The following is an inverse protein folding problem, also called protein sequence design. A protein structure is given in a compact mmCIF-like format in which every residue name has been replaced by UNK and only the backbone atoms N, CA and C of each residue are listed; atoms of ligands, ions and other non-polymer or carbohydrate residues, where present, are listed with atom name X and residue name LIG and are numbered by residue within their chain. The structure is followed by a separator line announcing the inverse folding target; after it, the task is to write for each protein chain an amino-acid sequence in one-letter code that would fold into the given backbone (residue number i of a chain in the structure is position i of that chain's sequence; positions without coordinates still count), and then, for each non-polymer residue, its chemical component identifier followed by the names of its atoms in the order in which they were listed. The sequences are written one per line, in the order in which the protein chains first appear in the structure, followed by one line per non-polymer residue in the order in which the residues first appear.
data_IF_975098651188
#
_entry.id   IF_975098651188
#
_cell.length_a   1.000
_cell.length_b   1.000
_cell.length_c   1.000
_cell.angle_alpha   90.00
_cell.angle_beta   90.00
_cell.angle_gamma   90.00
#
_symmetry.space_group_name_H-M   'P 1'
#
loop_
_entity.id
_entity.type
_entity.pdbx_description
1 polymer ?
#
# COMPACT_ATOMS: atom_id res chain seq x y z
N UNK A 1 16.49 70.65 -47.07
CA UNK A 1 15.64 69.10 -48.11
C UNK A 1 15.59 68.64 -47.60
N UNK A 2 14.33 68.29 -47.15
CA UNK A 2 13.27 67.10 -46.42
C UNK A 2 14.23 66.42 -45.22
N UNK A 3 13.34 66.81 -43.76
CA UNK A 3 13.05 66.04 -42.79
C UNK A 3 12.47 64.78 -42.75
N UNK A 4 13.00 63.53 -42.79
CA UNK A 4 12.02 62.00 -43.00
C UNK A 4 11.38 62.34 -41.48
N UNK A 5 10.17 62.60 -41.15
CA UNK A 5 9.06 62.16 -39.99
C UNK A 5 9.07 61.01 -40.16
N UNK A 6 9.73 59.91 -39.68
CA UNK A 6 9.01 58.39 -39.63
C UNK A 6 8.18 58.71 -38.01
N UNK A 7 6.81 57.90 -38.68
CA UNK A 7 5.60 58.24 -37.77
C UNK A 7 5.93 56.53 -36.96
N UNK A 8 5.79 56.27 -35.71
CA UNK A 8 5.92 54.88 -34.96
C UNK A 8 4.78 55.02 -34.45
N UNK A 9 3.71 53.80 -34.97
CA UNK A 9 2.70 53.67 -34.44
C UNK A 9 3.06 52.70 -32.95
N UNK A 10 1.98 53.11 -32.05
CA UNK A 10 1.92 52.96 -30.67
C UNK A 10 0.86 52.37 -30.82
N UNK A 11 0.91 50.52 -31.08
CA UNK A 11 0.12 49.73 -31.35
C UNK A 11 0.36 48.68 -30.16
N UNK A 12 -1.18 49.07 -29.01
CA UNK A 12 -1.80 48.11 -28.43
C UNK A 12 -1.74 46.98 -27.31
N UNK A 13 -1.87 47.90 -25.98
CA UNK A 13 -1.99 46.53 -24.91
C UNK A 13 -2.92 46.10 -24.99
N UNK A 14 -2.96 44.76 -24.86
CA UNK A 14 -4.15 43.65 -25.16
C UNK A 14 -5.09 43.95 -23.57
N UNK A 15 -6.25 45.02 -24.02
CA UNK A 15 -7.26 45.02 -22.57
C UNK A 15 -8.01 43.84 -22.74
N UNK A 16 -7.38 42.75 -22.41
CA UNK A 16 -8.39 41.46 -22.73
C UNK A 16 -7.83 41.15 -20.96
N UNK A 17 -8.41 41.22 -20.07
CA UNK A 17 -8.43 40.37 -19.05
C UNK A 17 -9.21 39.45 -18.95
N UNK A 18 -8.80 37.85 -19.49
CA UNK A 18 -9.44 36.58 -19.76
C UNK A 18 -10.06 36.52 -18.28
N UNK A 19 -11.74 35.83 -18.63
CA UNK A 19 -12.02 36.49 -17.42
C UNK A 19 -11.50 34.82 -17.04
N UNK A 20 -11.36 34.66 -15.47
CA UNK A 20 -11.13 33.54 -14.92
C UNK A 20 -11.81 32.43 -15.29
N UNK A 21 -11.37 31.35 -15.85
CA UNK A 21 -12.07 30.52 -16.49
C UNK A 21 -12.83 29.99 -15.18
N UNK A 22 -14.33 30.25 -15.55
CA UNK A 22 -14.86 29.35 -14.38
C UNK A 22 -14.92 27.73 -14.79
N UNK A 23 -14.37 27.11 -14.10
CA UNK A 23 -14.23 26.05 -14.05
C UNK A 23 -15.75 24.67 -13.39
N UNK A 24 -16.01 25.14 -14.75
CA UNK A 24 -17.77 24.52 -14.67
C UNK A 24 -17.82 23.02 -15.14
N UNK A 25 -16.91 22.51 -14.29
CA UNK A 25 -16.21 21.00 -14.87
C UNK A 25 -16.36 20.24 -13.91
N UNK A 26 -16.65 20.10 -12.69
CA UNK A 26 -16.81 18.72 -11.65
C UNK A 26 -18.22 18.44 -11.76
N UNK A 27 -19.01 17.34 -12.41
CA UNK A 27 -19.95 16.33 -12.59
C UNK A 27 -20.56 16.40 -11.12
N UNK A 28 -21.67 16.53 -11.01
CA UNK A 28 -22.65 15.98 -9.26
C UNK A 28 -21.65 14.85 -9.16
N UNK A 29 -21.74 13.59 -10.27
CA UNK A 29 -21.16 12.27 -9.66
C UNK A 29 -19.72 12.39 -9.28
N UNK A 30 -18.78 13.39 -10.07
CA UNK A 30 -17.14 13.83 -9.40
C UNK A 30 -17.05 14.13 -8.38
N UNK A 31 -17.97 15.27 -8.20
CA UNK A 31 -17.81 15.82 -6.92
C UNK A 31 -18.01 15.03 -5.59
N UNK A 32 -19.10 13.98 -5.59
CA UNK A 32 -19.75 12.91 -4.56
C UNK A 32 -18.68 12.03 -4.87
N UNK A 33 -17.64 11.26 -5.97
CA UNK A 33 -16.36 10.18 -6.11
C UNK A 33 -15.86 11.29 -5.26
N UNK A 34 -15.43 12.28 -5.09
CA UNK A 34 -14.20 13.02 -4.41
C UNK A 34 -14.40 13.13 -2.98
N UNK A 35 -15.96 13.72 -2.25
CA UNK A 35 -16.53 13.45 -1.39
C UNK A 35 -16.37 12.20 -0.86
N UNK A 36 -16.53 10.69 -1.34
CA UNK A 36 -16.89 10.09 -0.59
C UNK A 36 -14.80 9.78 -0.41
N UNK A 37 -14.09 9.80 -1.29
CA UNK A 37 -12.59 9.29 -1.26
C UNK A 37 -12.55 10.27 -0.05
N UNK A 38 -12.82 11.74 0.07
CA UNK A 38 -12.24 12.44 1.28
C UNK A 38 -12.55 11.44 2.41
N UNK A 39 -14.09 11.30 3.03
CA UNK A 39 -14.23 10.84 4.13
C UNK A 39 -13.52 9.42 4.19
N UNK A 40 -13.38 8.55 3.09
CA UNK A 40 -12.65 7.27 3.18
C UNK A 40 -10.96 7.85 3.87
N UNK A 41 -10.28 8.29 3.55
CA UNK A 41 -9.23 8.88 3.92
C UNK A 41 -9.12 9.15 4.99
N UNK A 42 -10.11 10.50 5.44
CA UNK A 42 -10.63 10.93 6.84
C UNK A 42 -10.57 9.94 7.74
N UNK A 43 -11.66 9.14 7.50
CA UNK A 43 -11.23 7.64 8.48
C UNK A 43 -10.58 6.78 8.46
N UNK A 44 -9.87 6.44 7.28
CA UNK A 44 -8.65 5.90 7.34
C UNK A 44 -7.53 6.46 8.32
N UNK A 45 -7.25 7.52 8.29
CA UNK A 45 -6.51 8.27 8.99
C UNK A 45 -6.47 8.59 9.90
N UNK A 46 -8.27 8.48 10.42
CA UNK A 46 -8.33 8.19 12.11
C UNK A 46 -8.56 7.05 12.75
N UNK A 47 -8.93 6.03 11.65
CA UNK A 47 -8.42 4.45 12.36
C UNK A 47 -6.88 3.86 12.31
N UNK A 48 -6.03 4.70 11.68
CA UNK A 48 -4.63 4.75 11.99
C UNK A 48 -3.97 5.64 12.93
N UNK A 49 -4.64 6.50 13.03
CA UNK A 49 -4.36 7.54 14.36
C UNK A 49 -5.41 7.10 16.00
N UNK A 50 -6.22 6.11 15.56
CA UNK A 50 -6.72 5.55 17.35
C UNK A 50 -5.66 4.54 17.24
N UNK A 51 -4.83 4.02 17.04
CA UNK A 51 -3.75 3.14 17.38
C UNK A 51 -4.73 1.24 17.98
N UNK A 52 -5.33 1.40 16.50
CA UNK A 52 -6.30 0.32 16.20
C UNK A 52 -5.59 -0.59 15.10
N UNK A 53 -4.56 -0.10 14.50
CA UNK A 53 -3.58 -0.92 13.39
C UNK A 53 -2.56 -1.46 13.48
N UNK A 54 -2.11 -2.23 12.70
CA UNK A 54 -0.77 -3.41 13.12
C UNK A 54 -0.13 -3.10 11.81
N UNK A 55 1.28 -2.70 11.66
CA UNK A 55 2.44 -3.01 10.71
C UNK A 55 2.50 -4.37 9.65
N UNK A 56 2.10 -4.65 8.33
CA UNK A 56 2.48 -5.64 8.15
C UNK A 56 3.90 -5.25 7.10
N UNK A 57 4.28 -6.31 6.81
CA UNK A 57 6.35 -6.41 6.32
C UNK A 57 6.20 -7.33 5.27
N UNK A 58 6.62 -7.16 4.28
CA UNK A 58 6.94 -8.13 3.42
C UNK A 58 8.41 -7.86 2.60
N UNK A 59 9.37 -8.42 2.83
CA UNK A 59 10.84 -8.67 1.99
C UNK A 59 10.52 -9.09 0.39
N UNK A 60 10.88 -8.16 -0.04
CA UNK A 60 10.99 -8.48 -1.70
C UNK A 60 11.82 -7.95 -2.67
N UNK A 61 12.15 -8.59 -3.69
CA UNK A 61 13.31 -8.41 -4.58
C UNK A 61 14.42 -8.90 -4.67
N UNK A 62 15.46 -7.83 -4.69
CA UNK A 62 17.12 -8.94 -4.74
C UNK A 62 17.85 -9.44 -5.61
N UNK A 63 18.71 -9.51 -5.95
CA UNK A 63 19.56 -10.17 -6.49
C UNK A 63 19.67 -11.72 -6.76
N UNK A 64 19.82 -12.98 -7.63
CA UNK A 64 19.80 -14.15 -7.61
C UNK A 64 20.88 -14.60 -7.40
N UNK A 65 20.87 -15.72 -7.03
CA UNK A 65 19.73 -16.91 -6.29
C UNK A 65 19.06 -16.23 -4.99
N UNK A 66 19.44 -15.11 -4.60
CA UNK A 66 19.07 -14.40 -3.08
C UNK A 66 17.74 -13.69 -3.17
N UNK A 67 17.13 -13.85 -4.16
CA UNK A 67 15.67 -13.50 -4.82
C UNK A 67 14.85 -13.58 -3.89
N UNK A 68 13.44 -12.84 -3.32
CA UNK A 68 12.21 -12.68 -3.18
C UNK A 68 11.48 -12.63 -4.33
N UNK A 69 9.98 -13.02 -3.83
CA UNK A 69 9.25 -12.96 -5.98
C UNK A 69 8.81 -11.44 -5.35
N UNK A 70 8.59 -10.39 -6.07
CA UNK A 70 7.98 -9.27 -6.51
C UNK A 70 6.05 -9.62 -6.06
N UNK A 71 5.60 -9.44 -4.90
CA UNK A 71 3.79 -10.49 -4.89
C UNK A 71 3.10 -9.16 -4.51
N UNK A 72 4.01 -7.98 -3.58
CA UNK A 72 2.39 -6.92 -3.45
C UNK A 72 3.20 -5.80 -4.03
N UNK A 73 2.28 -5.16 -4.94
CA UNK A 73 2.70 -3.85 -5.50
C UNK A 73 1.90 -2.51 -4.29
N UNK A 74 2.11 -1.79 -4.19
CA UNK A 74 1.58 -0.29 -3.58
C UNK A 74 1.02 0.23 -4.76
N UNK A 75 -0.34 0.84 -5.32
CA UNK A 75 -1.25 1.37 -6.12
C UNK A 75 -0.73 3.09 -6.23
N UNK A 76 -1.48 3.68 -6.27
CA UNK A 76 -0.95 5.05 -6.39
C UNK A 76 -2.15 5.79 -5.44
N UNK A 77 -2.68 5.41 -4.58
CA UNK A 77 -3.35 5.58 -3.44
C UNK A 77 -2.51 4.89 -2.43
N UNK A 78 -1.53 4.29 -2.04
CA UNK A 78 -0.99 3.88 -1.16
C UNK A 78 -1.47 2.41 -0.97
N UNK A 79 -2.45 1.74 -1.54
CA UNK A 79 -3.04 0.69 -1.12
C UNK A 79 -2.14 -0.43 -1.92
N UNK A 80 -1.77 -1.70 -0.58
CA UNK A 80 -1.29 -2.98 -1.52
C UNK A 80 -2.32 -3.93 -2.62
N UNK A 81 -1.76 -4.43 -2.84
CA UNK A 81 -2.55 -4.82 -4.06
C UNK A 81 -1.10 -6.33 -4.35
N UNK A 82 -2.16 -7.16 -3.91
CA UNK A 82 -1.24 -8.76 -3.72
C UNK A 82 -1.44 -9.49 -4.65
N UNK A 83 -0.89 -10.36 -5.58
CA UNK A 83 -0.82 -11.43 -5.74
C UNK A 83 -1.74 -12.68 -5.26
N UNK A 84 -2.33 -13.21 -6.17
CA UNK A 84 -3.21 -14.22 -5.43
C UNK A 84 -2.43 -16.12 -5.78
N UNK A 85 -1.70 -16.18 -4.68
CA UNK A 85 -0.18 -16.93 -4.43
C UNK A 85 0.16 -16.74 -2.62
N UNK A 86 0.58 -17.92 -2.35
CA UNK A 86 0.99 -18.15 -0.91
C UNK A 86 2.33 -16.52 -0.74
N UNK A 87 2.06 -16.28 0.72
CA UNK A 87 2.30 -15.04 0.82
C UNK A 87 3.12 -14.76 1.97
N UNK A 88 4.55 -14.91 2.46
CA UNK A 88 5.11 -14.59 3.58
C UNK A 88 5.02 -13.37 4.06
N UNK A 89 4.90 -12.97 5.05
CA UNK A 89 4.81 -11.78 6.01
C UNK A 89 5.71 -12.01 7.69
N UNK A 90 5.82 -11.15 7.48
CA UNK A 90 5.95 -10.52 9.13
C UNK A 90 4.88 -9.25 9.49
N UNK A 91 4.41 -9.49 11.06
CA UNK A 91 3.68 -8.13 11.61
C UNK A 91 4.17 -7.54 13.02
N UNK A 92 3.65 -6.53 12.78
CA UNK A 92 4.34 -5.95 14.08
C UNK A 92 5.65 -5.22 14.54
N UNK A 93 6.75 -5.89 14.44
CA UNK A 93 7.72 -5.58 14.51
C UNK A 93 8.54 -5.40 13.15
N UNK A 94 9.37 -4.44 12.69
CA UNK A 94 10.47 -4.55 11.65
C UNK A 94 11.39 -5.73 11.62
N UNK A 95 11.94 -5.41 12.66
CA UNK A 95 13.39 -6.44 12.87
C UNK A 95 13.32 -7.79 12.39
N UNK A 96 12.06 -8.18 12.08
CA UNK A 96 11.89 -9.66 11.65
C UNK A 96 12.10 -9.35 9.82
N UNK A 97 11.54 -8.21 9.27
CA UNK A 97 12.23 -7.60 7.76
C UNK A 97 13.08 -7.64 7.74
N UNK A 98 13.60 -6.65 8.56
CA UNK A 98 15.34 -6.32 8.49
C UNK A 98 16.04 -7.17 8.68
N UNK A 99 16.30 -8.22 9.25
CA UNK A 99 16.77 -9.34 9.28
C UNK A 99 16.58 -9.78 8.22
N UNK A 100 15.52 -10.51 7.18
CA UNK A 100 15.60 -11.04 6.44
C UNK A 100 16.20 -9.94 4.83
N UNK A 101 15.61 -9.02 4.81
CA UNK A 101 16.88 -7.84 4.15
C UNK A 101 18.02 -7.93 3.47
N UNK A 102 19.03 -7.71 5.19
CA UNK A 102 20.02 -8.42 4.76
C UNK A 102 20.84 -9.69 4.90
N UNK A 103 19.63 -10.62 4.39
CA UNK A 103 19.94 -12.00 3.20
C UNK A 103 19.41 -11.57 2.10
N UNK A 104 19.24 -10.77 1.75
CA UNK A 104 18.51 -10.73 0.29
C UNK A 104 19.59 -9.27 -0.25
N UNK A 105 20.17 -9.01 -0.75
CA UNK A 105 20.86 -7.61 -1.66
C UNK A 105 20.42 -7.03 -2.32
N UNK A 106 19.97 -5.91 -2.75
CA UNK A 106 19.30 -5.20 -3.41
C UNK A 106 17.32 -5.64 -3.25
N UNK A 107 17.09 -5.93 -2.70
CA UNK A 107 15.75 -5.82 -1.69
C UNK A 107 15.40 -5.19 -1.09
N UNK A 108 13.92 -4.91 -1.66
CA UNK A 108 12.53 -3.84 -0.56
C UNK A 108 12.02 -4.58 0.42
N UNK A 109 11.50 -3.48 1.26
CA UNK A 109 10.84 -3.83 2.66
C UNK A 109 9.39 -3.10 1.93
N UNK A 110 8.37 -3.97 1.49
CA UNK A 110 6.89 -3.68 0.97
C UNK A 110 6.33 -3.80 2.78
N UNK A 111 5.64 -2.49 2.72
CA UNK A 111 4.99 -2.02 4.11
C UNK A 111 3.35 -1.67 4.11
N UNK A 112 2.17 -2.07 4.74
CA UNK A 112 0.67 -1.49 4.95
C UNK A 112 0.61 -1.70 6.33
N UNK A 113 -0.75 -1.29 6.29
CA UNK A 113 -1.04 -1.06 7.55
C UNK A 113 -2.80 -2.03 7.95
N UNK A 114 -2.95 -2.82 8.67
CA UNK A 114 -4.62 -3.52 8.79
C UNK A 114 -4.56 -3.29 10.20
N UNK A 115 -5.87 -3.35 9.96
CA UNK A 115 -6.51 -3.14 11.38
C UNK A 115 -6.29 -4.28 12.41
N UNK A 116 -6.64 -4.41 14.01
CA UNK A 116 -5.57 -5.05 14.81
C UNK A 116 -6.98 -6.34 14.75
N UNK A 117 -8.33 -6.24 14.23
CA UNK A 117 -9.18 -7.37 14.35
C UNK A 117 -8.16 -8.68 13.11
N UNK A 118 -7.65 -8.28 11.86
CA UNK A 118 -7.22 -8.87 11.26
C UNK A 118 -5.94 -9.86 11.62
N UNK A 119 -5.53 -9.00 12.46
CA UNK A 119 -4.05 -9.77 12.99
C UNK A 119 -4.35 -10.70 13.88
N UNK A 120 -5.58 -10.11 15.00
CA UNK A 120 -5.86 -11.37 15.75
C UNK A 120 -6.47 -12.45 15.16
N UNK A 121 -7.44 -12.45 13.40
CA UNK A 121 -7.51 -13.09 12.79
C UNK A 121 -6.75 -14.53 12.36
N UNK A 122 -5.53 -13.63 11.61
CA UNK A 122 -4.59 -14.62 11.60
C UNK A 122 -4.07 -15.38 12.69
N UNK A 123 -3.06 -14.45 13.89
CA UNK A 123 -2.96 -15.09 14.82
C UNK A 123 -3.32 -15.87 15.27
N UNK A 124 -4.99 -16.15 15.79
CA UNK A 124 -5.81 -17.47 16.21
C UNK A 124 -6.27 -18.21 14.94
N UNK A 125 -6.42 -18.19 13.45
CA UNK A 125 -6.35 -18.98 12.90
C UNK A 125 -4.86 -20.06 12.48
N UNK A 126 -3.57 -19.77 13.08
CA UNK A 126 -2.43 -19.38 12.63
C UNK A 126 -2.23 -21.14 13.09
N UNK A 127 -1.61 -21.89 12.44
CA UNK A 127 -0.47 -23.27 13.17
C UNK A 127 0.20 -23.34 13.11
N UNK A 128 0.94 -24.18 13.59
CA UNK A 128 2.62 -24.43 13.67
C UNK A 128 2.58 -25.16 12.27
N UNK A 129 4.01 -24.61 11.82
CA UNK A 129 4.51 -25.29 10.61
C UNK A 129 4.92 -27.17 10.86
N UNK A 130 5.22 -27.46 12.01
CA UNK A 130 5.36 -28.69 12.93
C UNK A 130 3.90 -29.93 12.04
N UNK A 131 4.00 -30.55 11.37
CA UNK A 131 2.19 -31.78 11.30
C UNK A 131 1.64 -30.36 10.52
N UNK A 132 1.70 -29.32 9.68
CA UNK A 132 1.08 -28.62 9.05
C UNK A 132 0.17 -29.20 8.02
N UNK A 133 0.63 -30.39 7.28
CA UNK A 133 -0.23 -30.80 6.12
C UNK A 133 -1.08 -32.01 6.88
N UNK A 134 -1.05 -32.32 8.03
CA UNK A 134 -1.69 -33.39 8.35
C UNK A 134 -2.61 -33.21 9.66
N UNK A 135 -2.37 -31.73 9.84
CA UNK A 135 -3.19 -31.13 10.83
C UNK A 135 -4.49 -30.77 10.83
N UNK A 136 -5.47 -31.63 11.10
CA UNK A 136 -7.10 -31.57 10.74
C UNK A 136 -7.57 -29.78 10.80
N UNK A 137 -7.23 -29.36 11.47
CA UNK A 137 -6.87 -28.01 11.32
C UNK A 137 -6.61 -27.23 10.61
N UNK A 138 -6.08 -27.81 9.72
CA UNK A 138 -5.29 -26.87 8.48
C UNK A 138 -6.18 -26.62 7.34
N UNK A 139 -7.49 -27.32 7.81
CA UNK A 139 -8.85 -26.96 6.71
C UNK A 139 -8.30 -26.79 4.87
N UNK A 140 -7.52 -28.58 4.75
CA UNK A 140 -7.37 -28.52 3.16
C UNK A 140 -5.87 -27.31 3.04
N UNK A 141 -5.46 -26.76 4.01
CA UNK A 141 -4.50 -25.72 3.12
C UNK A 141 -4.79 -24.42 3.19
N UNK A 142 -5.64 -24.02 3.98
CA UNK A 142 -6.61 -22.73 3.99
C UNK A 142 -6.25 -21.95 5.10
N UNK A 143 -5.50 -22.30 6.10
CA UNK A 143 -5.49 -21.60 7.30
C UNK A 143 -3.99 -20.93 7.36
N UNK A 144 -3.45 -19.99 8.15
CA UNK A 144 -2.09 -19.45 8.40
C UNK A 144 -0.84 -20.21 8.52
N UNK A 145 0.13 -20.35 7.95
CA UNK A 145 1.10 -21.24 9.24
C UNK A 145 1.61 -20.20 9.40
N UNK A 146 2.16 -20.51 10.75
CA UNK A 146 3.46 -19.90 11.76
C UNK A 146 4.60 -19.80 11.38
N UNK A 147 5.34 -19.22 10.81
CA UNK A 147 6.72 -19.40 10.48
C UNK A 147 7.73 -18.56 11.17
N UNK A 148 9.27 -19.41 11.18
CA UNK A 148 10.83 -18.60 11.55
C UNK A 148 9.98 -18.39 13.52
N UNK A 149 9.53 -18.87 14.23
CA UNK A 149 8.72 -18.65 15.57
C UNK A 149 10.34 -18.59 16.42
N UNK A 150 11.27 -18.82 15.83
CA UNK A 150 12.65 -18.54 16.96
C UNK A 150 13.34 -16.98 16.73
N UNK A 151 12.94 -16.57 15.66
CA UNK A 151 13.27 -14.98 15.46
C UNK A 151 12.29 -13.69 15.73
N UNK A 152 12.75 -12.57 16.01
CA UNK A 152 11.86 -11.76 16.46
C UNK A 152 10.54 -11.23 15.54
N UNK A 153 9.56 -10.71 16.31
CA UNK A 153 8.30 -10.73 15.46
C UNK A 153 7.46 -11.71 15.02
N UNK A 154 6.47 -11.70 14.74
CA UNK A 154 5.72 -12.44 14.30
C UNK A 154 5.27 -12.90 12.64
N UNK A 155 5.78 -13.99 12.19
CA UNK A 155 5.78 -14.71 11.11
C UNK A 155 4.97 -15.53 10.55
N UNK A 156 4.44 -15.13 8.95
CA UNK A 156 3.20 -16.26 8.69
C UNK A 156 3.99 -16.65 7.22
N UNK A 157 3.48 -17.77 6.34
CA UNK A 157 3.07 -17.82 5.32
C UNK A 157 1.41 -18.05 5.14
N UNK A 158 0.95 -17.29 4.42
CA UNK A 158 -0.23 -17.65 4.30
C UNK A 158 -1.25 -18.11 3.00
N UNK A 159 -1.64 -18.50 2.49
CA UNK A 159 -2.68 -19.33 2.01
C UNK A 159 -3.32 -17.98 0.81
N UNK A 160 -3.56 -18.24 -0.26
CA UNK A 160 -3.76 -16.78 -1.36
C UNK A 160 -4.89 -16.25 -0.78
N UNK A 161 -6.26 -17.08 -0.29
CA UNK A 161 -7.46 -15.94 0.03
C UNK A 161 -6.80 -15.45 1.34
N UNK A 162 -5.98 -15.40 2.14
CA UNK A 162 -5.21 -14.05 2.95
C UNK A 162 -4.91 -13.06 1.98
N UNK A 163 -4.57 -13.16 1.33
CA UNK A 163 -3.58 -12.11 0.87
C UNK A 163 -4.80 -11.56 0.08
N UNK A 164 -5.97 -11.60 -0.64
CA UNK A 164 -7.30 -10.74 -0.57
C UNK A 164 -7.46 -10.16 0.34
N UNK A 165 -7.71 -10.92 1.31
CA UNK A 165 -8.48 -10.53 3.07
C UNK A 165 -7.94 -9.29 3.18
N UNK A 166 -6.31 -9.41 3.18
CA UNK A 166 -5.13 -8.17 3.34
C UNK A 166 -5.47 -7.11 2.48
N UNK A 167 -5.73 -6.64 1.09
CA UNK A 167 -5.67 -6.52 0.25
C UNK A 167 -7.21 -5.56 0.23
N UNK A 168 -8.50 -6.30 0.73
CA UNK A 168 -9.47 -5.66 1.19
C UNK A 168 -9.40 -4.82 2.10
N UNK A 169 -9.08 -5.42 3.29
CA UNK A 169 -8.89 -4.64 5.03
C UNK A 169 -7.68 -3.73 5.12
N UNK A 170 -7.03 -3.65 4.21
CA UNK A 170 -5.36 -2.59 4.37
C UNK A 170 -6.24 -1.10 4.35
N UNK A 171 -5.71 -0.95 5.70
CA UNK A 171 -5.92 0.90 5.66
C UNK A 171 -4.87 1.75 4.50
N UNK A 172 -6.29 2.20 3.55
CA UNK A 172 -5.50 3.05 2.65
C UNK A 172 -4.92 3.76 3.19
N UNK A 173 -3.79 4.47 1.77
CA UNK A 173 -2.62 5.37 2.20
C UNK A 173 -1.40 4.78 2.87
N UNK A 174 -1.81 3.83 3.42
CA UNK A 174 -0.22 3.25 4.66
C UNK A 174 0.59 2.60 3.34
N UNK A 175 0.31 2.03 2.41
CA UNK A 175 1.61 1.60 1.46
C UNK A 175 3.08 2.08 1.34
N UNK A 176 3.93 1.16 1.97
CA UNK A 176 5.20 2.27 1.69
C UNK A 176 6.05 1.23 1.15
N UNK A 177 6.87 1.21 -0.01
CA UNK A 177 8.31 0.51 -0.31
C UNK A 177 9.49 1.08 0.33
N UNK A 178 10.15 0.64 1.22
CA UNK A 178 11.82 0.65 1.34
C UNK A 178 12.67 0.54 0.99
#
# INVERSE_FOLDING_TARGET
MAADVVATTTAGVPTSVQPLASFSGATVAEVKALRVGVNSLDAAAEMAASGNSVTVFRVQGGTPPLASRNIITIDVNGSPVIQNTTLNISIGNTSHAAHFQTLRPGSTVTSFEIPNWMDDFIQESAIPQLGYRSNPLNQGGLVPKIVDPTTPGRSYELPSLWGKWLEENAVPGTGKVK
#
